data_IF_041261671914
#
_entry.id   IF_041261671914
#
_cell.length_a   1.000
_cell.length_b   1.000
_cell.length_c   1.000
_cell.angle_alpha   90.00
_cell.angle_beta   90.00
_cell.angle_gamma   90.00
#
_symmetry.space_group_name_H-M   'P 1'
#
loop_
_entity.id
_entity.type
_entity.pdbx_description
1 polymer ?
#
# COMPACT_ATOMS: atom_id res chain seq x y z
N UNK A 1 5.34 26.14 1.00
CA UNK A 1 5.20 24.49 0.48
C UNK A 1 4.41 24.12 1.40
N UNK A 2 3.49 22.91 0.73
CA UNK A 2 2.15 22.18 1.01
C UNK A 2 2.61 21.15 2.28
N UNK A 3 1.64 21.06 2.84
CA UNK A 3 1.55 20.55 4.38
C UNK A 3 1.82 19.29 3.82
N UNK A 4 2.63 18.37 4.64
CA UNK A 4 3.05 16.70 4.31
C UNK A 4 1.69 15.95 5.43
N UNK A 5 0.84 15.14 4.29
CA UNK A 5 -0.09 14.31 4.58
C UNK A 5 0.61 13.78 5.77
N UNK A 6 0.06 13.13 6.99
CA UNK A 6 0.45 12.20 8.01
C UNK A 6 -0.23 11.21 7.58
N UNK A 7 -1.40 10.88 7.11
CA UNK A 7 -2.35 10.28 7.09
C UNK A 7 -1.65 8.50 6.33
N UNK A 8 -1.82 7.56 7.04
CA UNK A 8 -1.30 6.27 6.82
C UNK A 8 -2.43 5.19 6.60
N UNK A 9 -2.21 4.21 5.65
CA UNK A 9 -2.89 2.96 5.28
C UNK A 9 -2.39 1.84 6.29
N UNK A 10 -3.57 1.22 7.00
CA UNK A 10 -3.53 0.59 8.34
C UNK A 10 -2.45 -1.04 7.37
N UNK A 11 -2.06 -1.55 8.30
CA UNK A 11 -1.59 -3.09 8.49
C UNK A 11 -2.06 -3.93 7.40
N UNK A 12 -3.32 -3.96 7.66
CA UNK A 12 -4.03 -4.73 7.35
C UNK A 12 -4.50 -4.53 5.38
N UNK A 13 -4.43 -3.49 5.13
CA UNK A 13 -4.80 -2.92 3.95
C UNK A 13 -3.66 -3.33 3.07
N UNK A 14 -2.80 -3.06 3.79
CA UNK A 14 -1.30 -3.59 3.48
C UNK A 14 -0.71 -5.03 2.89
N UNK A 15 -1.13 -5.65 4.06
CA UNK A 15 -1.08 -7.22 4.15
C UNK A 15 -2.22 -7.76 2.15
N UNK A 16 -2.94 -6.97 2.24
CA UNK A 16 -4.14 -7.91 1.09
C UNK A 16 -3.16 -6.83 -0.38
N UNK A 17 -2.85 -5.30 0.04
CA UNK A 17 -2.25 -4.85 -1.35
C UNK A 17 -1.38 -5.50 -1.76
N UNK A 18 -0.14 -6.06 -0.69
CA UNK A 18 1.09 -6.99 -1.02
C UNK A 18 0.06 -8.14 -1.96
N UNK A 19 -0.74 -8.81 -1.70
CA UNK A 19 -1.33 -10.00 -2.14
C UNK A 19 -2.06 -9.59 -3.40
N UNK A 20 -2.68 -8.78 -4.05
CA UNK A 20 -2.93 -8.06 -4.60
C UNK A 20 -1.71 -8.19 -5.61
N UNK A 21 -0.51 -7.08 -5.57
CA UNK A 21 0.30 -7.32 -6.17
C UNK A 21 0.97 -8.48 -7.17
N UNK A 22 1.24 -9.46 -5.67
CA UNK A 22 1.93 -10.66 -6.04
C UNK A 22 1.02 -11.68 -6.85
N UNK A 23 -0.07 -11.57 -6.57
CA UNK A 23 -1.23 -12.80 -7.53
C UNK A 23 -1.17 -12.14 -9.32
N UNK A 24 -1.30 -13.19 -9.70
CA UNK A 24 -1.36 -13.12 -11.25
C UNK A 24 -2.73 -12.68 -11.62
N UNK A 25 -3.58 -12.76 -10.86
CA UNK A 25 -5.40 -13.08 -11.77
C UNK A 25 -5.80 -11.57 -11.59
N UNK A 26 -4.98 -10.69 -10.76
CA UNK A 26 -5.61 -8.95 -10.50
C UNK A 26 -4.90 -8.48 -11.71
N UNK A 27 -5.88 -7.42 -12.51
CA UNK A 27 -5.36 -6.60 -13.66
C UNK A 27 -4.43 -5.48 -13.39
N UNK A 28 -3.99 -4.75 -14.08
CA UNK A 28 -2.59 -3.90 -14.17
C UNK A 28 -3.25 -2.64 -13.22
N UNK A 29 -4.80 -2.53 -13.17
CA UNK A 29 -5.09 -1.42 -12.78
C UNK A 29 -5.16 -1.91 -11.09
N UNK A 30 -5.63 -2.81 -10.80
CA UNK A 30 -5.95 -3.13 -8.98
C UNK A 30 -4.47 -3.37 -8.60
N UNK A 31 -3.38 -3.78 -9.36
CA UNK A 31 -1.80 -3.85 -9.41
C UNK A 31 -1.67 -2.39 -8.84
N UNK A 32 -1.62 -1.37 -9.82
CA UNK A 32 -1.37 0.47 -9.42
C UNK A 32 -1.84 1.07 -8.17
N UNK A 33 -3.35 0.40 -8.03
CA UNK A 33 -4.23 0.97 -6.87
C UNK A 33 -3.57 0.37 -5.47
N UNK A 34 -2.77 -0.86 -5.71
CA UNK A 34 -2.55 -1.51 -4.50
C UNK A 34 -0.58 -1.29 -4.07
N UNK A 35 -0.05 -0.63 -5.40
CA UNK A 35 1.11 0.06 -4.77
C UNK A 35 0.95 1.04 -4.35
N UNK A 36 -0.55 2.02 -4.70
CA UNK A 36 -0.28 3.42 -4.30
C UNK A 36 -0.85 2.87 -2.61
N UNK A 37 -1.86 2.35 -2.64
CA UNK A 37 -1.70 2.15 -1.06
C UNK A 37 -0.76 1.56 -0.41
N UNK A 38 0.50 0.40 -0.89
CA UNK A 38 1.20 0.28 -0.10
C UNK A 38 2.49 1.61 0.55
N UNK A 39 2.70 2.35 -0.84
CA UNK A 39 3.38 3.66 -0.83
C UNK A 39 3.27 4.74 0.60
N UNK A 40 1.40 4.51 1.02
CA UNK A 40 1.50 5.23 2.20
C UNK A 40 1.25 4.41 3.32
N UNK A 41 1.64 3.09 3.34
CA UNK A 41 1.48 2.45 4.72
C UNK A 41 2.70 2.89 6.18
N UNK A 42 2.18 2.50 6.77
CA UNK A 42 3.10 3.04 8.17
C UNK A 42 4.36 2.08 8.02
N UNK A 43 6.13 2.92 8.05
CA UNK A 43 6.70 1.81 8.29
C UNK A 43 6.59 0.76 8.81
N UNK A 44 7.24 -0.34 9.08
CA UNK A 44 7.50 -0.89 10.35
C UNK A 44 8.93 -0.85 10.94
N UNK A 45 8.63 -0.21 11.90
CA UNK A 45 9.71 0.03 13.03
C UNK A 45 10.42 -1.35 13.28
N UNK A 46 11.63 -1.66 12.25
CA UNK A 46 12.29 -2.59 12.42
C UNK A 46 12.95 -2.38 13.63
N UNK A 47 12.77 -3.92 14.86
CA UNK A 47 13.61 -3.70 16.26
C UNK A 47 14.98 -4.14 15.56
#
# INVERSE_FOLDING_TARGET
MAKRNTRQTSKRVASKASKILNDGRFSKNSKSVAGSALSQTRPSKKK
#
